data_IF_655882636083
#
_entry.id   IF_655882636083
#
_cell.length_a   1.000
_cell.length_b   1.000
_cell.length_c   1.000
_cell.angle_alpha   90.00
_cell.angle_beta   90.00
_cell.angle_gamma   90.00
#
_symmetry.space_group_name_H-M   'P 1'
#
loop_
_entity.id
_entity.type
_entity.pdbx_description
1 polymer ?
#
# COMPACT_ATOMS: atom_id res chain seq x y z
N UNK A 1 -5.22 3.12 19.36
CA UNK A 1 -5.39 3.39 19.14
C UNK A 1 -6.00 3.55 18.26
N UNK A 2 -5.83 3.68 17.62
CA UNK A 2 -6.18 3.67 17.43
C UNK A 2 -6.98 3.44 16.42
N UNK A 3 -7.18 3.13 16.40
CA UNK A 3 -7.78 2.92 15.74
C UNK A 3 -8.78 3.33 15.09
N UNK A 4 -9.63 3.46 15.96
CA UNK A 4 -11.03 4.15 15.52
C UNK A 4 -11.11 4.82 14.03
N UNK A 5 -10.16 5.73 13.86
CA UNK A 5 -10.13 6.09 13.03
C UNK A 5 -10.02 5.62 11.80
N UNK A 6 -10.50 4.77 11.53
CA UNK A 6 -10.60 4.22 10.13
C UNK A 6 -12.82 3.82 10.32
N UNK A 7 -13.05 4.95 10.65
CA UNK A 7 -14.47 3.79 10.85
C UNK A 7 -15.53 4.71 9.47
N UNK A 8 -14.55 5.73 8.78
CA UNK A 8 -15.34 6.06 7.75
C UNK A 8 -15.40 4.87 6.52
N UNK A 9 -14.27 4.74 6.43
CA UNK A 9 -13.56 3.72 5.59
C UNK A 9 -13.26 2.10 5.95
N UNK A 10 -13.77 2.05 7.25
CA UNK A 10 -13.44 0.85 8.08
C UNK A 10 -14.59 -0.45 7.75
N UNK A 11 -15.55 0.16 7.33
CA UNK A 11 -16.60 -1.18 6.63
C UNK A 11 -16.42 -1.59 5.83
N UNK A 12 -15.84 -0.48 4.82
CA UNK A 12 -15.27 -1.43 3.58
C UNK A 12 -14.24 -1.96 3.07
N UNK A 13 -12.99 -1.82 4.32
CA UNK A 13 -11.84 -2.25 4.38
C UNK A 13 -11.77 -3.09 5.46
N UNK A 14 -12.56 -3.17 6.49
CA UNK A 14 -12.70 -3.64 7.60
C UNK A 14 -11.95 -4.64 7.72
N UNK A 15 -12.35 -5.92 6.70
CA UNK A 15 -11.79 -7.31 6.19
C UNK A 15 -10.52 -6.87 6.07
N UNK A 16 -9.95 -6.30 5.50
CA UNK A 16 -8.68 -5.76 5.24
C UNK A 16 -8.00 -5.90 6.39
N UNK A 17 -8.29 -4.24 6.93
CA UNK A 17 -7.70 -4.21 7.76
C UNK A 17 -7.54 -5.57 9.02
N UNK A 18 -8.59 -6.16 9.46
CA UNK A 18 -8.10 -7.54 10.26
C UNK A 18 -7.34 -8.15 9.55
N UNK A 19 -7.08 -8.59 8.41
CA UNK A 19 -6.68 -9.65 7.71
C UNK A 19 -4.94 -8.90 7.57
N UNK A 20 -4.68 -7.71 8.33
CA UNK A 20 -3.52 -6.88 8.48
C UNK A 20 -2.87 -7.36 9.79
N UNK A 21 -3.86 -7.23 10.70
CA UNK A 21 -3.57 -7.32 11.87
C UNK A 21 -3.08 -8.72 12.57
N UNK A 22 -4.26 -9.52 11.71
CA UNK A 22 -3.78 -11.27 11.84
C UNK A 22 -2.07 -11.15 11.06
N UNK A 23 -1.56 -10.88 10.25
CA UNK A 23 -0.39 -11.07 9.42
C UNK A 23 1.02 -10.51 10.36
N UNK A 24 0.22 -9.18 10.63
CA UNK A 24 1.16 -8.62 11.61
C UNK A 24 1.34 -9.09 12.91
N UNK A 25 0.51 -9.67 13.41
CA UNK A 25 0.96 -10.66 14.76
C UNK A 25 1.56 -12.32 14.06
N UNK A 26 1.47 -12.79 12.86
CA UNK A 26 2.26 -14.03 12.51
C UNK A 26 3.27 -13.18 12.01
N UNK A 27 3.82 -12.63 11.67
CA UNK A 27 5.49 -11.78 11.52
C UNK A 27 6.31 -11.72 12.50
N UNK A 28 5.46 -10.89 13.87
CA UNK A 28 5.76 -10.49 14.47
C UNK A 28 6.63 -11.56 15.90
N UNK A 29 5.47 -12.96 15.29
CA UNK A 29 5.81 -14.32 16.28
C UNK A 29 7.28 -15.14 15.49
N UNK A 30 7.52 -14.26 14.23
CA UNK A 30 8.50 -15.21 13.00
C UNK A 30 8.08 -15.77 12.40
N UNK A 31 6.92 -15.93 12.06
CA UNK A 31 6.20 -16.37 10.68
C UNK A 31 7.14 -15.73 9.07
N UNK A 32 7.64 -15.96 8.74
CA UNK A 32 8.11 -15.70 7.54
C UNK A 32 8.72 -16.14 6.09
N UNK A 33 7.10 -17.09 5.77
CA UNK A 33 6.92 -17.99 4.74
C UNK A 33 6.24 -16.97 3.40
N UNK A 34 6.83 -17.16 2.48
CA UNK A 34 6.40 -16.32 1.15
C UNK A 34 5.46 -16.09 1.42
N UNK A 35 4.70 -16.76 1.44
CA UNK A 35 2.94 -16.64 1.02
C UNK A 35 2.17 -15.65 1.78
N UNK A 36 3.06 -15.53 3.33
CA UNK A 36 2.25 -14.08 4.17
C UNK A 36 2.74 -12.75 3.52
N UNK A 37 4.15 -13.05 2.55
CA UNK A 37 4.19 -11.54 2.18
C UNK A 37 3.47 -11.27 1.23
N UNK A 38 3.08 -12.40 0.43
CA UNK A 38 1.96 -12.70 -0.97
C UNK A 38 0.65 -12.12 -0.28
N UNK A 39 0.06 -12.48 0.55
CA UNK A 39 -1.19 -11.89 1.17
C UNK A 39 -1.25 -10.44 2.15
N UNK A 40 -0.20 -10.25 2.71
CA UNK A 40 -0.01 -9.26 3.19
C UNK A 40 -0.08 -7.73 2.04
N UNK A 41 0.98 -8.34 1.02
CA UNK A 41 1.17 -7.36 -0.13
C UNK A 41 -0.72 -7.27 -0.77
N UNK A 42 -1.10 -8.52 -1.21
CA UNK A 42 -2.72 -8.30 -1.60
C UNK A 42 -3.51 -7.64 -0.74
N UNK A 43 -3.68 -7.73 0.61
CA UNK A 43 -4.48 -6.45 1.04
C UNK A 43 -4.00 -5.06 1.13
N UNK A 44 -2.12 -4.96 1.44
CA UNK A 44 -2.46 -3.58 1.18
C UNK A 44 -2.53 -2.84 -0.12
N UNK A 45 -2.79 -3.56 -1.60
CA UNK A 45 -2.97 -3.35 -2.57
C UNK A 45 -4.60 -2.99 -2.72
N UNK A 46 -5.36 -3.69 -1.76
CA UNK A 46 -6.71 -3.82 -2.10
C UNK A 46 -6.81 -2.56 -1.69
N UNK A 47 -6.55 -2.34 -0.39
CA UNK A 47 -6.59 -0.82 0.26
C UNK A 47 -5.64 0.67 -0.69
N UNK A 48 -4.81 0.27 -1.80
CA UNK A 48 -4.30 1.08 -2.64
C UNK A 48 -3.07 1.91 -1.44
N UNK A 49 -2.68 1.06 -1.03
CA UNK A 49 -1.66 1.20 0.15
C UNK A 49 -0.11 1.01 -0.32
N UNK A 50 -0.37 1.50 -1.41
CA UNK A 50 0.85 1.05 -2.45
C UNK A 50 2.65 0.79 -1.50
N UNK A 51 2.81 1.89 -0.66
CA UNK A 51 3.76 2.26 0.14
C UNK A 51 4.44 1.56 1.41
N UNK A 52 3.01 0.91 2.06
CA UNK A 52 3.20 -0.63 3.03
C UNK A 52 3.34 -1.39 1.91
N UNK A 53 2.76 -1.78 1.16
CA UNK A 53 2.58 -3.25 0.27
C UNK A 53 4.60 -3.05 -0.61
N UNK A 54 4.93 -2.16 -0.85
CA UNK A 54 6.36 -2.30 -0.97
C UNK A 54 7.26 -2.75 -0.26
N UNK A 55 7.53 -1.91 1.11
CA UNK A 55 7.88 -1.95 2.21
C UNK A 55 7.45 -3.98 2.32
N UNK A 56 6.61 -4.21 2.83
CA UNK A 56 6.38 -5.77 2.80
C UNK A 56 6.92 -6.35 2.32
N UNK A 57 7.05 -6.15 0.74
CA UNK A 57 7.38 -7.32 -0.09
C UNK A 57 9.21 -7.03 0.18
N UNK A 58 9.94 -5.67 0.25
CA UNK A 58 11.27 -5.59 0.53
C UNK A 58 11.41 -6.77 1.79
N UNK A 59 10.44 -6.69 2.56
CA UNK A 59 11.10 -7.56 3.74
C UNK A 59 11.11 -8.93 3.45
N UNK A 60 9.76 -9.30 2.80
CA UNK A 60 9.68 -10.71 2.24
C UNK A 60 11.24 -11.37 1.39
N UNK A 61 11.72 -10.10 0.56
CA UNK A 61 12.63 -10.85 -0.34
C UNK A 61 13.72 -10.92 0.51
N UNK A 62 13.98 -9.64 1.13
CA UNK A 62 15.05 -9.98 2.09
C UNK A 62 15.01 -11.34 3.12
N UNK A 63 14.04 -11.78 3.27
CA UNK A 63 14.08 -12.78 4.55
C UNK A 63 13.76 -14.28 3.98
N UNK A 64 14.08 -14.09 2.28
CA UNK A 64 13.88 -15.48 1.84
C UNK A 64 15.21 -16.19 2.06
N UNK A 65 15.28 -17.31 2.16
CA UNK A 65 15.88 -18.24 2.55
C UNK A 65 16.33 -19.41 1.37
N UNK A 66 15.51 -20.26 1.20
CA UNK A 66 15.49 -21.25 -0.14
C UNK A 66 14.42 -21.42 -0.90
N UNK A 67 13.47 -20.40 -0.58
CA UNK A 67 12.20 -20.27 -1.70
C UNK A 67 12.18 -19.29 -2.66
N UNK A 68 11.78 -19.40 -3.60
CA UNK A 68 12.09 -18.29 -4.73
C UNK A 68 11.36 -17.27 -4.59
N UNK A 69 11.70 -16.10 -4.27
CA UNK A 69 11.22 -15.05 -4.11
C UNK A 69 10.51 -14.18 -5.65
N UNK A 70 10.60 -15.13 -6.43
CA UNK A 70 10.17 -14.41 -7.79
C UNK A 70 8.72 -13.63 -7.62
N UNK A 71 7.74 -14.42 -7.63
CA UNK A 71 6.35 -13.75 -7.73
C UNK A 71 6.44 -12.91 -6.29
N UNK A 72 7.54 -12.21 -5.56
CA UNK A 72 7.06 -11.45 -4.08
C UNK A 72 8.00 -10.05 -5.18
N UNK A 73 9.16 -10.21 -6.39
CA UNK A 73 10.05 -9.63 -6.81
C UNK A 73 8.90 -8.83 -8.04
N UNK A 74 8.18 -9.46 -8.47
CA UNK A 74 7.47 -9.40 -9.80
C UNK A 74 6.35 -8.28 -9.13
N UNK A 75 5.30 -8.95 -8.08
CA UNK A 75 4.74 -8.20 -7.45
C UNK A 75 5.15 -6.65 -6.92
N UNK A 76 6.29 -6.66 -6.48
CA UNK A 76 6.95 -5.23 -5.96
C UNK A 76 6.98 -4.42 -7.14
N UNK A 77 7.45 -4.94 -7.92
CA UNK A 77 7.67 -4.32 -9.76
C UNK A 77 6.35 -3.27 -9.85
N UNK A 78 4.99 -4.22 -10.00
CA UNK A 78 4.12 -3.90 -9.87
C UNK A 78 3.46 -2.73 -9.17
N UNK A 79 3.95 -2.77 -7.76
CA UNK A 79 3.68 -2.14 -7.08
C UNK A 79 4.26 -0.86 -7.38
N UNK A 80 5.24 -0.89 -7.21
CA UNK A 80 5.76 0.21 -7.89
C UNK A 80 5.56 1.10 -9.09
N UNK A 81 5.31 0.33 -9.90
CA UNK A 81 4.45 1.23 -10.92
C UNK A 81 3.32 1.57 -10.68
N UNK A 82 2.49 1.23 -9.72
CA UNK A 82 1.45 1.65 -9.18
C UNK A 82 1.23 2.99 -7.77
N UNK A 83 2.23 2.89 -7.22
CA UNK A 83 2.50 3.75 -6.56
C UNK A 83 3.08 5.35 -7.31
N UNK A 84 4.01 4.87 -8.74
CA UNK A 84 4.47 6.07 -9.30
C UNK A 84 2.77 6.69 -9.89
N UNK A 85 2.21 6.19 -10.42
CA UNK A 85 1.04 6.44 -10.93
C UNK A 85 0.13 7.36 -10.37
N UNK A 86 0.10 6.45 -8.89
CA UNK A 86 -0.72 7.60 -8.08
C UNK A 86 -0.08 8.77 -7.89
N UNK A 87 0.74 9.11 -7.26
CA UNK A 87 1.91 9.77 -6.89
C UNK A 87 1.46 11.06 -8.82
N UNK A 88 1.51 10.76 -9.46
CA UNK A 88 1.53 11.21 -10.69
C UNK A 88 -0.02 12.36 -10.64
N UNK A 89 -0.92 11.17 -10.28
CA UNK A 89 -2.04 11.76 -10.94
C UNK A 89 -2.58 12.29 -9.66
N UNK A 90 -1.73 11.94 -8.59
CA UNK A 90 -2.03 13.22 -7.28
C UNK A 90 -1.12 14.65 -7.69
N UNK A 91 -0.05 14.62 -8.43
CA UNK A 91 0.81 15.69 -8.43
C UNK A 91 -0.36 16.45 -9.95
N UNK A 92 -0.58 15.72 -10.32
CA UNK A 92 -1.64 16.57 -11.52
C UNK A 92 -2.84 17.07 -11.07
N UNK A 93 -3.70 16.67 -10.69
CA UNK A 93 -4.76 16.87 -9.80
C UNK A 93 -4.22 18.39 -9.62
N UNK A 94 -3.15 18.28 -8.10
CA UNK A 94 -2.64 19.50 -7.35
C UNK A 94 -2.26 20.67 -8.52
N UNK A 95 -1.82 20.96 -9.36
CA UNK A 95 -1.08 21.50 -10.33
C UNK A 95 -2.64 22.50 -11.01
N UNK A 96 -3.53 21.34 -11.27
CA UNK A 96 -4.67 21.50 -12.01
C UNK A 96 -5.59 22.28 -10.86
N UNK A 97 -5.47 21.97 -9.92
CA UNK A 97 -6.40 22.75 -8.81
C UNK A 97 -5.32 24.50 -8.52
N UNK A 98 -4.57 24.11 -8.49
CA UNK A 98 -3.59 25.54 -8.27
C UNK A 98 -3.65 26.73 -9.45
N UNK A 99 -3.69 26.03 -10.30
CA UNK A 99 -4.06 26.56 -11.66
C UNK A 99 -5.42 27.38 -11.86
N UNK A 100 -6.32 26.58 -11.40
CA UNK A 100 -7.95 26.98 -10.96
C UNK A 100 -7.65 27.94 -10.24
N UNK A 101 -7.13 27.81 -9.24
CA UNK A 101 -7.07 29.15 -8.15
C UNK A 101 -6.61 30.63 -8.20
N UNK A 102 -5.52 30.33 -9.50
CA UNK A 102 -4.57 31.12 -9.52
C UNK A 102 -5.81 31.97 -10.60
N UNK A 103 -5.96 31.34 -11.94
CA UNK A 103 -7.07 32.28 -12.80
C UNK A 103 -8.48 32.88 -11.75
N UNK A 104 -8.23 32.38 -11.16
CA UNK A 104 -9.91 32.97 -10.52
C UNK A 104 -9.97 34.12 -9.54
N UNK A 105 -8.41 34.15 -9.07
CA UNK A 105 -7.59 35.01 -8.18
C UNK A 105 -7.75 36.54 -9.25
N UNK A 106 -7.22 35.61 -10.94
CA UNK A 106 -6.75 37.17 -11.67
C UNK A 106 -8.79 37.49 -12.29
N UNK A 107 -8.76 36.66 -12.23
CA UNK A 107 -10.41 37.51 -12.65
C UNK A 107 -11.37 38.22 -12.16
N UNK A 108 -10.70 38.99 -10.88
CA UNK A 108 -10.78 39.87 -9.68
C UNK A 108 -10.20 40.95 -10.20
#
# INVERSE_FOLDING_TARGET
MHVGYREGSGRKNGKVDEAIALFDKARYNGYDAPVLYDSYAKAYRKIKDYDNEILILDEGIMRKTRHDVGTLAARRDKAIKLLFAKQEAERIAKEKSDFLKANKKEDI
#
